data_IF_332514650372
#
_entry.id   IF_332514650372
#
_cell.length_a   1.000
_cell.length_b   1.000
_cell.length_c   1.000
_cell.angle_alpha   90.00
_cell.angle_beta   90.00
_cell.angle_gamma   90.00
#
_symmetry.space_group_name_H-M   'P 1'
#
loop_
_entity.id
_entity.type
_entity.pdbx_description
1 polymer ?
#
# COMPACT_ATOMS: atom_id res chain seq x y z
N UNK A 1 -7.28 -16.26 4.26
CA UNK A 1 -6.45 -16.20 5.37
C UNK A 1 -5.14 -15.98 5.40
N UNK A 2 -4.60 -14.36 4.44
CA UNK A 2 -3.66 -14.01 4.31
C UNK A 2 -3.21 -13.40 5.82
N UNK A 3 -3.82 -12.71 6.59
CA UNK A 3 -4.14 -11.84 7.54
C UNK A 3 -3.00 -12.26 8.85
N UNK A 4 -3.39 -13.54 9.42
CA UNK A 4 -2.53 -14.01 10.41
C UNK A 4 -0.87 -14.47 9.92
N UNK A 5 -0.62 -14.99 8.80
CA UNK A 5 0.76 -15.37 8.27
C UNK A 5 1.23 -13.96 8.08
N UNK A 6 0.67 -12.71 7.35
CA UNK A 6 1.41 -11.48 7.33
C UNK A 6 1.45 -10.88 9.12
N UNK A 7 0.45 -10.90 9.89
CA UNK A 7 1.12 -10.54 11.08
C UNK A 7 2.04 -11.04 11.87
N UNK A 8 2.33 -12.29 11.84
CA UNK A 8 3.38 -12.74 12.06
C UNK A 8 5.23 -12.85 11.86
N UNK A 9 4.56 -12.70 10.19
CA UNK A 9 5.83 -12.44 9.17
C UNK A 9 6.46 -10.79 10.17
N UNK A 10 5.65 -9.67 10.09
CA UNK A 10 6.14 -8.58 10.73
C UNK A 10 6.51 -8.60 11.96
N UNK A 11 5.63 -9.36 12.88
CA UNK A 11 6.10 -9.78 14.21
C UNK A 11 7.71 -10.00 14.39
N UNK A 12 7.96 -10.81 13.87
CA UNK A 12 8.87 -11.65 13.82
C UNK A 12 10.24 -10.64 13.11
N UNK A 13 9.75 -10.21 11.84
CA UNK A 13 10.34 -8.97 10.91
C UNK A 13 11.25 -7.80 11.92
N UNK A 14 10.08 -6.99 13.13
CA UNK A 14 10.53 -6.22 14.11
C UNK A 14 11.36 -6.71 15.30
N UNK A 15 10.93 -7.97 15.55
CA UNK A 15 11.74 -8.50 16.22
C UNK A 15 13.33 -8.61 15.88
N UNK A 16 13.58 -9.46 14.62
CA UNK A 16 14.77 -8.82 14.14
C UNK A 16 15.46 -7.56 13.74
N UNK A 17 14.76 -6.76 13.18
CA UNK A 17 15.17 -5.45 13.30
C UNK A 17 15.74 -4.62 14.78
N UNK A 18 14.94 -5.05 15.99
CA UNK A 18 15.09 -4.62 17.26
C UNK A 18 16.77 -5.07 17.62
N UNK A 19 16.78 -6.49 16.86
CA UNK A 19 17.86 -7.21 17.65
C UNK A 19 19.27 -6.15 16.90
N UNK A 20 19.03 -6.37 16.28
CA UNK A 20 20.14 -5.70 14.60
C UNK A 20 20.22 -3.97 15.69
N UNK A 21 19.38 -3.04 15.75
CA UNK A 21 19.29 -1.86 16.10
C UNK A 21 19.92 -2.07 17.64
N UNK A 22 19.45 -3.14 18.61
CA UNK A 22 20.31 -3.08 19.75
C UNK A 22 21.66 -3.49 19.79
N UNK A 23 22.39 -4.27 19.19
CA UNK A 23 23.69 -4.86 18.39
C UNK A 23 24.41 -3.71 17.81
N UNK A 24 23.70 -2.57 16.94
CA UNK A 24 24.51 -1.01 16.47
C UNK A 24 24.31 -0.40 17.94
N UNK A 25 23.28 -0.09 18.42
CA UNK A 25 23.71 1.16 19.75
C UNK A 25 24.70 0.32 20.51
N UNK A 26 24.86 -0.93 21.21
CA UNK A 26 25.97 -1.26 21.62
C UNK A 26 27.56 -0.90 21.06
N UNK A 27 27.62 -1.33 19.90
CA UNK A 27 28.76 -0.87 19.64
C UNK A 27 29.13 0.58 19.12
N UNK A 28 27.82 1.44 18.88
CA UNK A 28 28.27 2.96 18.94
C UNK A 28 27.84 3.50 20.19
N UNK A 29 27.79 3.21 21.22
CA UNK A 29 28.02 3.15 22.58
C UNK A 29 26.39 4.75 22.77
N UNK A 30 25.15 4.58 21.87
CA UNK A 30 24.55 5.33 21.60
C UNK A 30 23.35 4.93 21.88
N UNK A 31 22.50 5.70 22.79
CA UNK A 31 21.38 5.50 23.45
C UNK A 31 20.38 5.85 22.50
N UNK A 32 20.25 6.55 21.37
CA UNK A 32 19.12 7.51 20.53
C UNK A 32 19.62 6.58 19.50
N UNK A 33 19.30 5.52 19.87
CA UNK A 33 18.71 4.55 18.77
C UNK A 33 17.53 3.93 18.35
N UNK A 34 16.50 4.69 17.47
CA UNK A 34 15.36 4.38 16.95
C UNK A 34 14.79 3.44 15.82
N UNK A 35 14.51 2.57 15.83
CA UNK A 35 13.94 1.59 15.23
C UNK A 35 12.88 1.90 14.31
N UNK A 36 13.01 2.13 12.92
CA UNK A 36 11.12 2.19 12.14
C UNK A 36 10.42 1.14 11.68
N UNK A 37 9.44 0.87 12.82
CA UNK A 37 8.65 -0.22 12.49
C UNK A 37 8.31 -0.57 11.25
N UNK A 38 8.52 -1.97 10.82
CA UNK A 38 8.15 -2.88 9.48
C UNK A 38 6.89 -2.40 9.08
N UNK A 39 6.65 -2.23 8.03
CA UNK A 39 5.42 -2.02 7.65
C UNK A 39 4.86 -2.82 6.29
N UNK A 40 3.52 -2.94 6.08
CA UNK A 40 3.21 -3.49 4.86
C UNK A 40 3.66 -2.48 3.90
N UNK A 41 4.29 -2.73 2.71
CA UNK A 41 4.07 -1.72 1.33
C UNK A 41 2.95 -1.49 0.90
N UNK A 42 1.80 -0.88 0.67
CA UNK A 42 0.85 -0.57 0.41
C UNK A 42 0.93 -0.69 -1.02
N UNK A 43 1.74 -0.04 -1.87
CA UNK A 43 2.11 -0.17 -3.14
C UNK A 43 2.82 -1.30 -4.08
N UNK A 44 3.32 -1.77 -3.35
CA UNK A 44 3.34 -3.09 -3.37
C UNK A 44 2.60 -4.03 -3.40
N UNK A 45 1.62 -4.19 -2.13
CA UNK A 45 0.31 -4.54 -2.24
C UNK A 45 -0.63 -4.71 -3.59
N UNK A 46 -1.17 -3.22 -3.47
CA UNK A 46 -1.67 -3.06 -4.90
C UNK A 46 -1.25 -3.72 -6.02
N UNK A 47 0.30 -3.35 -6.56
CA UNK A 47 0.87 -3.96 -7.65
C UNK A 47 0.55 -5.18 -7.28
N UNK A 48 0.98 -6.13 -6.72
CA UNK A 48 0.51 -7.87 -7.07
C UNK A 48 -0.88 -7.71 -6.93
N UNK A 49 -1.69 -7.20 -6.72
CA UNK A 49 -3.25 -7.47 -6.63
C UNK A 49 -3.33 -7.38 -7.97
N UNK A 50 -3.02 -5.81 -8.56
CA UNK A 50 -3.50 -5.60 -10.08
C UNK A 50 -2.76 -6.51 -10.56
N UNK A 51 -1.52 -7.18 -10.63
CA UNK A 51 -0.48 -7.31 -11.70
C UNK A 51 -0.93 -9.15 -11.80
N UNK A 52 -1.25 -9.79 -10.40
CA UNK A 52 -1.35 -11.21 -10.41
C UNK A 52 -2.90 -11.54 -10.41
N UNK A 53 -3.75 -10.63 -9.78
CA UNK A 53 -5.02 -11.36 -9.22
C UNK A 53 -5.94 -11.13 -10.22
N UNK A 54 -5.86 -9.32 -10.85
CA UNK A 54 -6.40 -9.31 -11.74
C UNK A 54 -6.68 -9.95 -13.14
N UNK A 55 -5.07 -10.23 -13.82
CA UNK A 55 -5.47 -11.38 -14.88
C UNK A 55 -6.05 -12.83 -14.50
N UNK A 56 -5.82 -12.99 -13.44
CA UNK A 56 -6.98 -14.49 -12.99
C UNK A 56 -8.12 -14.43 -12.61
N UNK A 57 -8.70 -12.80 -12.46
CA UNK A 57 -9.92 -12.93 -12.70
C UNK A 57 -10.50 -12.70 -13.73
N UNK A 58 -10.24 -12.05 -14.99
CA UNK A 58 -10.61 -12.08 -15.91
C UNK A 58 -10.86 -13.49 -16.87
N UNK A 59 -9.38 -14.12 -16.70
CA UNK A 59 -9.65 -15.84 -16.89
C UNK A 59 -10.57 -16.79 -16.40
N UNK A 60 -10.69 -16.07 -15.28
CA UNK A 60 -11.96 -17.04 -14.69
C UNK A 60 -13.53 -16.35 -15.07
N UNK A 61 -13.84 -15.26 -15.82
CA UNK A 61 -14.76 -14.70 -16.36
C UNK A 61 -14.75 -15.31 -18.09
N UNK A 62 -13.63 -15.71 -18.42
CA UNK A 62 -13.90 -16.07 -19.92
C UNK A 62 -14.33 -18.00 -19.38
N UNK A 63 -13.88 -18.12 -18.43
CA UNK A 63 -14.35 -19.89 -18.08
C UNK A 63 -15.80 -19.71 -17.54
N UNK A 64 -16.45 -18.94 -17.25
CA UNK A 64 -17.46 -18.98 -16.54
C UNK A 64 -17.62 -19.87 -15.01
N UNK A 65 -16.70 -20.21 -14.36
CA UNK A 65 -17.00 -21.19 -12.99
C UNK A 65 -16.38 -20.23 -12.24
N UNK A 66 -16.85 -19.71 -11.30
CA UNK A 66 -17.35 -17.99 -10.33
C UNK A 66 -16.59 -18.91 -8.95
N UNK A 67 -17.15 -19.96 -8.48
CA UNK A 67 -16.75 -21.23 -7.35
C UNK A 67 -15.72 -21.18 -7.31
N UNK A 68 -14.67 -21.54 -8.30
CA UNK A 68 -13.14 -21.70 -7.95
C UNK A 68 -12.41 -20.59 -8.43
N UNK A 69 -12.98 -19.32 -8.01
CA UNK A 69 -12.11 -18.29 -8.11
C UNK A 69 -10.89 -17.81 -6.68
N UNK A 70 -11.67 -18.41 -5.73
CA UNK A 70 -11.03 -18.22 -4.67
C UNK A 70 -9.52 -18.75 -4.04
N UNK A 71 -9.91 -20.06 -4.41
CA UNK A 71 -9.23 -21.17 -4.71
C UNK A 71 -7.63 -20.92 -5.46
N UNK A 72 -8.05 -20.28 -6.85
CA UNK A 72 -7.12 -20.34 -7.66
C UNK A 72 -6.61 -18.86 -7.57
N UNK A 73 -7.16 -17.91 -7.04
CA UNK A 73 -6.62 -16.66 -6.42
C UNK A 73 -5.22 -17.59 -5.42
N UNK A 74 -5.18 -18.16 -4.39
CA UNK A 74 -4.87 -18.49 -3.52
C UNK A 74 -3.62 -19.51 -3.64
N UNK A 75 -3.82 -19.93 -5.08
CA UNK A 75 -3.13 -20.88 -5.56
C UNK A 75 -2.15 -20.35 -6.48
N UNK A 76 -1.95 -19.01 -7.33
CA UNK A 76 -1.52 -18.27 -7.84
C UNK A 76 -0.55 -17.30 -6.98
N UNK A 77 -1.48 -17.04 -6.08
CA UNK A 77 -0.74 -15.92 -5.45
C UNK A 77 0.55 -16.42 -4.38
N UNK A 78 0.35 -17.46 -3.78
CA UNK A 78 1.66 -18.02 -2.68
C UNK A 78 2.82 -18.34 -3.48
N UNK A 79 2.87 -18.85 -4.84
CA UNK A 79 3.54 -19.32 -5.32
C UNK A 79 4.63 -17.97 -6.10
N UNK A 80 3.58 -17.23 -6.37
CA UNK A 80 4.13 -15.87 -6.80
C UNK A 80 5.12 -14.72 -5.92
N UNK A 81 4.51 -14.87 -4.70
CA UNK A 81 4.49 -14.15 -3.61
C UNK A 81 5.92 -15.12 -3.26
N UNK A 82 5.91 -16.41 -2.78
CA UNK A 82 7.62 -17.02 -2.93
C UNK A 82 8.79 -17.28 -3.51
N UNK A 83 8.31 -16.79 -5.31
CA UNK A 83 9.50 -16.79 -5.28
C UNK A 83 9.72 -15.46 -5.79
N UNK A 84 9.07 -14.14 -5.80
CA UNK A 84 9.67 -12.78 -5.56
C UNK A 84 10.28 -12.92 -4.39
N UNK A 85 9.88 -13.57 -3.27
CA UNK A 85 10.93 -13.79 -1.89
C UNK A 85 12.02 -14.19 -2.15
N UNK A 86 12.44 -15.48 -3.20
CA UNK A 86 13.47 -15.70 -3.98
C UNK A 86 14.43 -14.90 -4.34
N UNK A 87 13.85 -13.92 -5.66
CA UNK A 87 14.32 -13.04 -6.01
C UNK A 87 14.94 -12.05 -5.37
N UNK A 88 13.91 -11.49 -4.26
CA UNK A 88 14.83 -10.53 -3.46
C UNK A 88 16.10 -10.55 -2.76
N UNK A 89 15.65 -11.93 -2.34
CA UNK A 89 17.01 -12.78 -1.54
C UNK A 89 18.52 -12.79 -2.31
N UNK A 90 18.13 -13.10 -3.53
CA UNK A 90 19.27 -12.96 -4.59
C UNK A 90 19.56 -11.76 -4.78
N UNK A 91 18.57 -10.78 -5.14
CA UNK A 91 19.03 -9.11 -5.12
C UNK A 91 19.70 -8.60 -3.79
N UNK A 92 19.19 -8.60 -3.13
CA UNK A 92 20.09 -8.61 -1.44
C UNK A 92 21.58 -9.20 -1.36
N UNK A 93 22.17 -9.97 -2.02
CA UNK A 93 23.30 -10.08 -2.40
C UNK A 93 24.22 -9.09 -3.08
N UNK A 94 23.21 -8.49 -3.87
CA UNK A 94 24.26 -8.00 -4.96
C UNK A 94 23.89 -5.99 -4.03
N UNK A 95 23.08 -6.19 -3.95
CA UNK A 95 22.34 -4.83 -2.99
C UNK A 95 23.40 -4.21 -2.29
N UNK A 96 24.63 -4.89 -1.79
CA UNK A 96 25.24 -3.83 -1.39
C UNK A 96 26.21 -2.57 -2.34
N UNK A 97 26.42 -3.68 -3.43
CA UNK A 97 26.99 -3.49 -4.64
C UNK A 97 26.21 -2.23 -5.53
N UNK A 98 24.79 -2.17 -5.46
CA UNK A 98 24.29 -1.42 -6.24
C UNK A 98 24.31 -0.42 -5.53
N UNK A 99 24.17 -0.34 -3.79
CA UNK A 99 24.06 0.99 -3.17
C UNK A 99 25.35 1.44 -2.95
N UNK A 100 26.41 1.38 -2.86
CA UNK A 100 27.72 2.10 -3.20
C UNK A 100 28.15 2.58 -4.34
N UNK A 101 27.21 2.28 -5.62
CA UNK A 101 27.65 2.69 -7.04
C UNK A 101 26.22 3.79 -7.24
N UNK A 102 25.20 3.36 -6.83
CA UNK A 102 24.09 4.39 -6.55
C UNK A 102 24.11 5.48 -5.90
N UNK A 103 23.86 6.60 -6.43
CA UNK A 103 23.82 8.05 -5.48
C UNK A 103 22.53 8.10 -4.86
N UNK A 104 22.44 8.02 -3.98
CA UNK A 104 21.18 8.24 -3.08
C UNK A 104 19.98 8.81 -3.18
N UNK A 105 20.03 10.31 -4.54
CA UNK A 105 19.24 10.93 -5.25
C UNK A 105 18.61 10.32 -6.22
N UNK A 106 19.23 9.16 -6.70
CA UNK A 106 18.95 8.39 -8.01
C UNK A 106 18.02 7.47 -7.60
N UNK A 107 17.92 7.10 -6.04
CA UNK A 107 16.79 6.37 -5.64
C UNK A 107 15.53 6.35 -5.53
N UNK A 108 15.14 8.16 -4.93
CA UNK A 108 14.35 8.61 -4.66
C UNK A 108 13.05 8.92 -5.47
N UNK A 109 13.47 9.19 -6.63
CA UNK A 109 12.39 9.66 -7.69
C UNK A 109 11.68 7.56 -8.02
N UNK A 110 12.50 7.19 -7.98
CA UNK A 110 12.02 5.94 -8.53
C UNK A 110 10.59 5.23 -7.53
N UNK A 111 11.44 5.89 -6.50
CA UNK A 111 10.20 5.16 -5.08
C UNK A 111 9.57 5.55 -4.89
N UNK A 112 9.33 6.78 -4.94
CA UNK A 112 8.31 7.95 -5.02
C UNK A 112 7.39 8.26 -6.28
N UNK A 113 8.23 7.70 -7.46
CA UNK A 113 7.31 7.15 -9.03
C UNK A 113 6.83 6.05 -8.87
N UNK A 114 6.69 5.07 -8.02
CA UNK A 114 6.52 4.14 -8.11
C UNK A 114 5.11 3.99 -7.19
N UNK A 115 5.60 4.39 -6.45
CA UNK A 115 4.17 4.80 -5.31
C UNK A 115 3.26 5.97 -5.83
N UNK A 116 3.35 7.10 -6.78
CA UNK A 116 2.82 8.19 -6.78
C UNK A 116 2.20 7.12 -8.08
N UNK A 117 2.50 6.91 -9.04
CA UNK A 117 2.38 5.95 -10.10
C UNK A 117 1.05 5.08 -9.80
N UNK A 118 1.22 4.13 -8.72
CA UNK A 118 0.10 2.82 -8.44
C UNK A 118 -0.61 3.55 -7.61
N UNK A 119 -0.71 4.49 -6.30
CA UNK A 119 -1.80 4.94 -5.90
C UNK A 119 -2.70 6.28 -6.81
N UNK A 120 -1.84 7.10 -7.31
CA UNK A 120 -2.48 8.03 -7.95
C UNK A 120 -3.14 7.25 -9.87
N UNK A 121 -2.82 7.25 -10.08
CA UNK A 121 -3.74 6.23 -10.94
C UNK A 121 -4.64 5.65 -11.13
N UNK A 122 -4.58 4.87 -9.68
CA UNK A 122 -5.72 3.79 -9.47
C UNK A 122 -6.89 4.17 -8.83
N UNK A 123 -6.59 5.86 -7.81
CA UNK A 123 -7.84 6.60 -7.59
C UNK A 123 -8.37 7.49 -8.09
N UNK A 124 -7.48 7.95 -9.46
CA UNK A 124 -8.22 8.76 -10.91
C UNK A 124 -9.52 8.66 -10.87
N UNK A 125 -9.71 7.15 -11.87
CA UNK A 125 -11.05 6.95 -12.44
C UNK A 125 -11.91 7.19 -11.34
N UNK A 126 -12.16 6.65 -10.70
CA UNK A 126 -13.55 6.98 -9.40
C UNK A 126 -13.75 8.61 -8.99
N UNK A 127 -12.63 9.27 -8.79
CA UNK A 127 -12.32 10.61 -8.14
C UNK A 127 -13.20 11.33 -9.46
N UNK A 128 -13.04 10.97 -11.07
CA UNK A 128 -13.71 11.47 -11.95
C UNK A 128 -14.66 11.65 -12.19
N UNK A 129 -15.73 10.88 -11.67
CA UNK A 129 -17.10 10.64 -11.92
C UNK A 129 -17.66 11.04 -10.42
N UNK A 130 -17.36 11.43 -9.34
CA UNK A 130 -17.80 12.49 -8.13
C UNK A 130 -16.96 13.42 -8.11
N UNK A 131 -16.01 14.59 -8.41
CA UNK A 131 -15.07 15.17 -8.18
C UNK A 131 -15.83 16.45 -6.89
N UNK A 132 -16.86 16.24 -6.99
CA UNK A 132 -17.67 17.60 -5.37
C UNK A 132 -16.74 16.63 -4.22
N UNK A 133 -17.02 15.59 -4.51
CA UNK A 133 -16.36 14.40 -2.48
C UNK A 133 -15.56 14.39 -2.59
N UNK A 134 -14.22 14.51 -3.56
CA UNK A 134 -12.89 14.19 -3.63
C UNK A 134 -12.23 15.65 -3.58
N UNK A 135 -13.15 16.74 -3.92
CA UNK A 135 -12.09 18.20 -3.97
C UNK A 135 -11.75 18.62 -2.05
N UNK A 136 -13.13 18.36 -1.61
CA UNK A 136 -13.13 18.77 -0.05
C UNK A 136 -12.01 18.02 0.80
N UNK A 137 -12.06 16.83 1.29
CA UNK A 137 -10.71 16.26 1.67
C UNK A 137 -9.40 16.81 0.73
N UNK A 138 -9.13 16.84 -0.39
CA UNK A 138 -8.07 17.21 -0.59
C UNK A 138 -7.88 18.71 -0.19
N UNK A 139 -8.73 19.96 -0.38
CA UNK A 139 -8.52 21.29 0.28
C UNK A 139 -8.57 21.14 1.90
N UNK A 140 -8.59 20.05 2.28
CA UNK A 140 -8.66 20.09 3.59
C UNK A 140 -7.39 19.52 4.20
N UNK A 141 -6.40 18.80 3.19
CA UNK A 141 -5.37 18.10 3.59
C UNK A 141 -4.10 19.23 3.43
N UNK A 142 -4.48 19.72 1.92
CA UNK A 142 -3.94 21.01 1.78
C UNK A 142 -3.86 21.97 2.77
N UNK A 143 -4.77 22.55 3.38
CA UNK A 143 -4.73 23.44 4.36
C UNK A 143 -4.01 22.89 5.42
N UNK A 144 -4.62 22.00 6.13
CA UNK A 144 -3.65 21.48 7.04
C UNK A 144 -2.44 20.96 6.62
N UNK A 145 -1.94 21.18 5.77
CA UNK A 145 -0.39 21.16 5.72
C UNK A 145 0.21 22.81 5.78
N UNK A 146 -0.84 23.31 5.44
CA UNK A 146 -0.20 24.67 5.57
C UNK A 146 -0.46 25.52 6.66
N UNK A 147 -1.32 24.70 7.77
CA UNK A 147 -1.78 25.30 8.93
C UNK A 147 -1.53 24.56 9.83
N UNK A 148 -0.88 24.13 10.52
CA UNK A 148 -0.39 22.97 11.79
C UNK A 148 -1.61 23.35 12.78
N UNK A 149 -2.51 23.31 12.63
CA UNK A 149 -3.94 23.13 13.72
C UNK A 149 -3.57 21.89 14.49
N UNK A 150 -2.97 22.12 15.96
CA UNK A 150 -3.05 21.50 16.94
C UNK A 150 -2.72 19.70 17.01
N UNK A 151 -2.61 19.16 18.04
CA UNK A 151 -1.81 17.76 18.18
C UNK A 151 -2.76 16.57 17.40
N UNK A 152 -3.52 17.14 17.06
CA UNK A 152 -4.42 16.01 15.65
C UNK A 152 -4.22 16.32 14.44
N UNK A 153 -3.38 14.75 14.36
CA UNK A 153 -3.27 14.68 12.78
C UNK A 153 -4.11 14.86 11.80
N UNK A 154 -3.70 16.27 10.92
CA UNK A 154 -4.75 16.69 9.46
C UNK A 154 -5.63 15.48 9.35
N UNK A 155 -5.02 14.13 8.37
CA UNK A 155 -5.57 13.29 8.17
C UNK A 155 -6.91 12.89 8.53
N UNK A 156 -6.79 12.95 9.83
CA UNK A 156 -8.08 12.25 10.69
C UNK A 156 -9.40 13.46 10.59
N UNK A 157 -8.89 14.12 10.84
CA UNK A 157 -9.98 16.17 10.07
C UNK A 157 -10.58 15.44 9.07
N UNK A 158 -9.63 15.40 7.92
CA UNK A 158 -9.79 15.10 6.36
C UNK A 158 -11.10 14.44 6.64
N UNK A 159 -10.52 12.59 7.02
CA UNK A 159 -11.25 11.70 6.83
C UNK A 159 -12.78 12.11 7.62
N UNK A 160 -12.71 12.75 8.86
CA UNK A 160 -13.74 12.44 9.01
C UNK A 160 -14.84 13.39 8.78
N UNK A 161 -14.23 14.47 7.99
CA UNK A 161 -14.77 15.63 7.05
C UNK A 161 -15.39 14.96 5.97
N UNK A 162 -14.29 13.87 5.20
CA UNK A 162 -14.62 13.65 3.77
C UNK A 162 -15.74 12.39 4.02
N UNK A 163 -16.17 11.50 5.17
CA UNK A 163 -16.91 10.47 5.55
C UNK A 163 -18.12 11.21 5.55
N UNK A 164 -18.43 12.51 6.93
CA UNK A 164 -19.31 13.08 6.86
C UNK A 164 -20.03 13.74 6.10
N UNK A 165 -19.37 14.06 4.87
CA UNK A 165 -20.02 14.84 3.29
C UNK A 165 -20.45 13.82 2.57
N UNK A 166 -19.99 12.66 2.64
CA UNK A 166 -20.26 11.42 1.64
C UNK A 166 -21.52 11.37 2.35
N UNK A 167 -22.02 10.88 3.77
CA UNK A 167 -23.15 10.71 4.56
C UNK A 167 -23.96 12.14 3.97
N UNK A 168 -23.55 13.13 4.46
CA UNK A 168 -24.91 14.66 4.15
C UNK A 168 -25.48 14.41 2.52
N UNK A 169 -24.39 13.57 1.34
CA UNK A 169 -24.97 14.41 0.33
C UNK A 169 -25.47 13.31 -0.30
N UNK A 170 -25.94 12.03 0.17
CA UNK A 170 -26.46 10.80 0.17
C UNK A 170 -26.75 10.61 -1.34
N UNK A 171 -26.16 10.70 -2.41
CA UNK A 171 -25.96 10.10 -4.04
C UNK A 171 -25.38 9.47 -4.22
N UNK A 172 -24.63 8.70 -3.65
CA UNK A 172 -23.21 7.39 -3.63
C UNK A 172 -23.99 6.39 -3.28
N UNK A 173 -25.35 6.37 -2.71
CA UNK A 173 -25.88 4.64 -2.86
C UNK A 173 -27.06 4.73 -4.42
N UNK A 174 -27.02 5.22 -5.12
CA UNK A 174 -27.60 5.48 -6.36
C UNK A 174 -26.93 4.80 -7.56
N UNK A 175 -25.53 5.11 -7.59
CA UNK A 175 -24.13 5.33 -8.84
C UNK A 175 -23.99 3.81 -8.78
N UNK A 176 -23.00 3.42 -7.60
CA UNK A 176 -22.78 2.50 -7.18
C UNK A 176 -23.65 1.48 -7.33
N UNK A 177 -24.65 1.36 -7.08
CA UNK A 177 -25.50 0.30 -7.09
C UNK A 177 -25.93 0.04 -8.80
N UNK A 178 -25.28 0.72 -9.62
CA UNK A 178 -25.82 0.61 -11.13
C UNK A 178 -24.64 0.20 -12.10
N UNK A 179 -23.64 0.10 -11.44
CA UNK A 179 -22.03 -0.27 -11.95
C UNK A 179 -21.98 -1.52 -11.96
N UNK A 180 -22.40 -2.07 -10.54
CA UNK A 180 -22.46 -3.56 -9.60
C UNK A 180 -23.52 -4.17 -10.62
N UNK A 181 -23.99 -3.58 -11.60
CA UNK A 181 -25.42 -4.65 -12.42
C UNK A 181 -24.78 -4.74 -13.77
N UNK A 182 -24.01 -3.93 -13.95
CA UNK A 182 -23.27 -3.95 -15.41
C UNK A 182 -21.56 -4.33 -15.13
N UNK A 183 -20.62 -5.33 -14.61
CA UNK A 183 -19.77 -6.06 -14.78
C UNK A 183 -20.23 -7.05 -14.01
#
# INVERSE_FOLDING_TARGET
MILPGTGLAMLWGNFYYVYMARKFAFKEQRGDVFVMPYGICTSGAFAFIYAIISPTYYDCLSTNDTVYFQELAWNVALPSNFITGIVLLLLCVFGEFIRKNTPSVALLPFISGFGFAILALNEYLPIAETPIVALLPFIIIMLGYFVTYGSLHTAFVALAAGTGLDWATSLNQGCIAREAIHL
#
